data_IF_313266409729
#
_entry.id   IF_313266409729
#
_cell.length_a   1.000
_cell.length_b   1.000
_cell.length_c   1.000
_cell.angle_alpha   90.00
_cell.angle_beta   90.00
_cell.angle_gamma   90.00
#
_symmetry.space_group_name_H-M   'P 1'
#
loop_
_entity.id
_entity.type
_entity.pdbx_description
1 polymer ?
#
# COMPACT_ATOMS: atom_id res chain seq x y z
N UNK A 1 -6.25 -18.12 0.57
CA UNK A 1 -5.67 -18.08 -0.84
C UNK A 1 -5.40 -16.86 -1.06
N UNK A 2 -4.20 -16.77 -1.91
CA UNK A 2 -3.76 -15.20 -2.60
C UNK A 2 -4.27 -15.69 -3.39
N UNK A 3 -4.27 -13.69 -4.36
CA UNK A 3 -4.34 -13.85 -5.67
C UNK A 3 -3.97 -12.50 -6.51
N UNK A 4 -4.09 -11.95 -7.65
CA UNK A 4 -3.40 -10.42 -8.43
C UNK A 4 -3.99 -9.54 -7.34
N UNK A 5 -4.39 -9.57 -6.41
CA UNK A 5 -4.92 -8.78 -5.47
C UNK A 5 -3.78 -8.54 -4.42
N UNK A 6 -3.46 -9.70 -3.63
CA UNK A 6 -2.14 -9.65 -2.71
C UNK A 6 -1.48 -9.41 -3.43
N UNK A 7 -1.27 -10.01 -4.93
CA UNK A 7 0.41 -9.44 -5.21
C UNK A 7 0.65 -7.89 -5.25
N UNK A 8 -0.28 -7.45 -5.72
CA UNK A 8 -0.69 -6.01 -5.86
C UNK A 8 0.01 -5.24 -4.08
N UNK A 9 -0.97 -5.90 -3.21
CA UNK A 9 -0.71 -5.25 -1.55
C UNK A 9 0.58 -5.68 -1.30
N UNK A 10 1.06 -6.94 -1.58
CA UNK A 10 2.39 -6.82 -1.31
C UNK A 10 3.50 -6.36 -1.74
N UNK A 11 3.19 -5.86 -2.70
CA UNK A 11 3.87 -5.15 -3.55
C UNK A 11 3.87 -3.61 -3.13
N UNK A 12 2.68 -3.49 -2.52
CA UNK A 12 2.79 -1.78 -2.06
C UNK A 12 3.45 -1.92 -0.78
N UNK A 13 2.86 -2.54 0.03
CA UNK A 13 3.66 -3.09 1.44
C UNK A 13 5.09 -2.66 1.25
N UNK A 14 5.90 -3.31 0.29
CA UNK A 14 7.07 -3.11 0.32
C UNK A 14 7.97 -2.34 -0.19
N UNK A 15 7.03 -1.21 -0.57
CA UNK A 15 7.71 0.27 -0.85
C UNK A 15 7.63 0.93 0.53
N UNK A 16 7.48 0.47 1.47
CA UNK A 16 7.38 1.00 2.76
C UNK A 16 6.40 1.81 2.94
N UNK A 17 6.27 2.94 3.30
CA UNK A 17 5.56 4.16 4.44
C UNK A 17 4.08 4.38 3.15
N UNK A 18 3.37 4.72 3.55
CA UNK A 18 2.15 5.07 3.11
C UNK A 18 1.04 3.77 2.97
N UNK A 19 1.43 2.45 3.01
CA UNK A 19 0.97 1.56 2.74
C UNK A 19 1.36 0.33 3.89
N UNK A 20 0.62 -0.28 4.49
CA UNK A 20 0.94 -1.53 5.11
C UNK A 20 0.75 -1.66 6.37
N UNK A 21 0.71 -0.69 7.19
CA UNK A 21 0.72 -0.46 8.83
C UNK A 21 2.41 -0.32 9.33
N UNK A 22 2.69 0.20 8.78
CA UNK A 22 3.77 1.03 9.64
C UNK A 22 3.79 1.93 10.58
N UNK A 23 4.72 2.35 11.33
CA UNK A 23 4.51 2.83 12.62
C UNK A 23 5.58 3.98 12.46
N UNK A 24 5.50 5.34 12.65
CA UNK A 24 6.43 6.11 12.51
C UNK A 24 7.98 6.19 13.24
N UNK A 25 7.38 5.29 14.59
CA UNK A 25 8.35 5.60 15.59
C UNK A 25 8.82 3.92 15.92
N UNK A 26 8.50 3.00 14.97
CA UNK A 26 9.19 2.02 15.56
C UNK A 26 9.79 1.52 14.28
N UNK A 27 11.30 1.78 14.55
CA UNK A 27 12.46 1.64 13.39
C UNK A 27 12.86 -0.15 12.93
N UNK A 28 12.89 -1.00 14.15
CA UNK A 28 12.74 -2.31 13.91
C UNK A 28 11.60 -3.14 13.66
N UNK A 29 10.35 -2.64 14.06
CA UNK A 29 9.23 -3.41 13.40
C UNK A 29 8.78 -3.13 11.89
N UNK A 30 8.86 -1.81 11.54
CA UNK A 30 8.99 -1.27 10.55
C UNK A 30 10.32 -2.53 9.45
N UNK A 31 11.25 -2.51 9.38
CA UNK A 31 12.33 -3.37 9.07
C UNK A 31 11.61 -4.97 8.93
N UNK A 32 10.98 -5.33 10.10
CA UNK A 32 10.85 -6.86 10.08
C UNK A 32 9.71 -6.68 9.20
N UNK A 33 8.89 -5.99 8.80
CA UNK A 33 7.44 -5.91 8.42
C UNK A 33 7.82 -6.06 6.73
N UNK A 34 8.73 -4.83 6.23
CA UNK A 34 9.32 -4.73 5.17
C UNK A 34 9.81 -5.86 4.51
N UNK A 35 10.81 -6.32 5.21
CA UNK A 35 11.03 -8.06 4.95
C UNK A 35 10.60 -8.98 5.02
N UNK A 36 8.91 -8.70 5.37
CA UNK A 36 8.12 -9.86 5.40
C UNK A 36 7.34 -9.83 3.89
N UNK A 37 7.20 -8.08 3.59
CA UNK A 37 6.64 -8.30 2.24
C UNK A 37 7.45 -8.17 1.30
N UNK A 38 8.71 -8.33 1.57
CA UNK A 38 9.55 -8.30 0.26
C UNK A 38 9.57 -9.69 -0.11
N UNK A 39 9.70 -10.21 1.52
CA UNK A 39 9.21 -11.98 0.89
C UNK A 39 8.37 -12.69 0.36
N UNK A 40 7.46 -12.43 0.83
CA UNK A 40 5.66 -12.05 0.18
C UNK A 40 5.67 -11.86 -1.08
N UNK A 41 6.19 -10.77 -1.47
CA UNK A 41 6.34 -10.58 -2.97
C UNK A 41 7.14 -11.70 -3.82
N UNK A 42 8.36 -11.69 -3.48
CA UNK A 42 9.14 -13.08 -4.55
C UNK A 42 8.66 -14.27 -4.57
N UNK A 43 7.43 -14.42 -3.52
CA UNK A 43 7.44 -15.96 -3.55
C UNK A 43 6.11 -15.65 -4.49
N UNK A 44 5.05 -14.47 -4.80
CA UNK A 44 4.08 -14.47 -5.45
C UNK A 44 4.83 -14.35 -6.90
N UNK A 45 5.64 -13.12 -7.08
CA UNK A 45 5.77 -13.33 -8.34
C UNK A 45 6.52 -14.24 -8.85
N UNK A 46 7.21 -14.82 -8.04
CA UNK A 46 7.25 -16.93 -8.73
C UNK A 46 6.23 -17.58 -8.84
N UNK A 47 5.16 -17.49 -8.30
CA UNK A 47 3.43 -18.50 -8.27
C UNK A 47 3.06 -17.76 -9.49
N UNK A 48 2.95 -16.78 -9.77
CA UNK A 48 2.86 -15.71 -10.74
C UNK A 48 2.90 -16.10 -11.83
N UNK A 49 4.93 -16.00 -11.93
CA UNK A 49 5.28 -16.14 -13.23
C UNK A 49 5.42 -14.47 -13.42
N UNK A 50 5.36 -13.46 -12.64
CA UNK A 50 5.85 -12.18 -12.90
C UNK A 50 6.30 -11.52 -12.13
N UNK A 51 7.13 -10.83 -12.79
CA UNK A 51 8.36 -10.00 -11.62
C UNK A 51 7.66 -8.59 -12.07
N UNK A 52 7.72 -7.91 -10.86
CA UNK A 52 6.95 -6.24 -11.02
C UNK A 52 7.94 -5.27 -10.65
N UNK A 53 9.01 -5.40 -11.82
CA UNK A 53 10.47 -4.53 -12.21
C UNK A 53 10.56 -4.22 -13.53
N UNK A 54 11.11 -3.13 -13.97
CA UNK A 54 11.32 -2.69 -15.17
C UNK A 54 12.25 -3.79 -15.55
N UNK A 55 13.30 -4.45 -15.21
CA UNK A 55 13.92 -6.02 -15.79
C UNK A 55 13.23 -7.00 -15.89
N UNK A 56 12.13 -7.35 -14.61
CA UNK A 56 11.27 -8.73 -14.49
C UNK A 56 10.45 -8.62 -15.59
N UNK A 57 9.79 -7.94 -15.99
CA UNK A 57 8.81 -7.57 -17.12
C UNK A 57 9.36 -8.23 -18.29
N UNK A 58 8.80 -9.29 -19.10
CA UNK A 58 9.41 -10.31 -20.37
C UNK A 58 9.64 -9.03 -21.94
N UNK A 59 8.15 -8.27 -21.71
CA UNK A 59 7.78 -7.92 -22.81
C UNK A 59 7.77 -6.34 -23.27
N UNK A 60 7.61 -5.68 -23.95
CA UNK A 60 8.11 -4.47 -24.01
C UNK A 60 6.36 -3.46 -24.19
N UNK A 61 5.36 -4.32 -24.02
CA UNK A 61 3.77 -4.23 -23.62
C UNK A 61 4.15 -3.83 -22.28
N UNK A 62 4.54 -5.34 -21.33
CA UNK A 62 4.99 -5.44 -20.06
C UNK A 62 5.25 -4.16 -19.16
N UNK A 63 6.50 -3.71 -20.11
CA UNK A 63 7.07 -2.48 -19.36
C UNK A 63 6.59 -0.80 -19.71
N UNK A 64 5.83 -0.83 -21.15
CA UNK A 64 4.59 -0.15 -20.45
C UNK A 64 3.78 0.04 -19.89
N UNK A 65 2.86 -1.37 -19.49
CA UNK A 65 2.37 -1.11 -18.23
C UNK A 65 3.15 -0.63 -17.03
N UNK A 66 3.92 -1.70 -16.91
CA UNK A 66 4.38 -1.41 -15.63
C UNK A 66 4.70 0.06 -15.48
N UNK A 67 5.66 0.69 -16.35
CA UNK A 67 5.75 2.00 -16.03
C UNK A 67 4.37 3.29 -15.45
N UNK A 68 3.18 2.83 -15.75
CA UNK A 68 2.25 3.36 -15.84
C UNK A 68 2.03 2.62 -14.29
N UNK A 69 1.74 1.32 -14.63
CA UNK A 69 1.40 0.98 -12.75
C UNK A 69 2.87 1.18 -11.68
N UNK A 70 3.75 2.16 -11.75
CA UNK A 70 4.74 2.82 -10.77
C UNK A 70 4.53 3.56 -10.88
N UNK A 71 3.80 4.38 -11.38
CA UNK A 71 3.50 5.85 -11.64
C UNK A 71 1.86 5.93 -11.01
N UNK A 72 1.24 4.57 -10.73
CA UNK A 72 -0.21 4.84 -10.29
C UNK A 72 0.09 4.82 -8.70
N UNK A 73 1.00 3.36 -8.59
CA UNK A 73 1.82 3.48 -7.24
C UNK A 73 2.21 4.38 -6.30
N UNK A 74 3.12 5.14 -7.06
CA UNK A 74 3.82 6.39 -6.90
C UNK A 74 2.58 7.66 -6.50
N UNK A 75 1.74 7.62 -6.72
CA UNK A 75 0.41 8.55 -7.05
C UNK A 75 -0.20 8.14 -5.84
N UNK A 76 -0.71 6.94 -5.65
CA UNK A 76 -1.31 6.31 -4.24
C UNK A 76 -0.08 6.36 -3.10
N UNK A 77 0.91 6.24 -2.67
CA UNK A 77 1.70 6.17 -1.96
C UNK A 77 1.69 7.84 -1.32
N UNK A 78 1.41 8.42 -2.30
CA UNK A 78 1.72 10.52 -1.97
C UNK A 78 0.35 10.97 -1.60
N UNK A 79 -1.34 10.05 -1.64
CA UNK A 79 -1.95 10.65 -0.94
C UNK A 79 -2.29 10.78 0.41
N UNK A 80 -2.93 12.11 0.21
CA UNK A 80 -2.23 12.89 1.84
C UNK A 80 -4.16 13.37 1.87
N UNK A 81 -4.43 14.06 3.56
CA UNK A 81 -5.45 14.96 3.85
C UNK A 81 -4.67 15.93 4.45
N UNK A 82 -5.46 17.27 4.44
CA UNK A 82 -4.84 18.13 5.44
C UNK A 82 -4.03 17.70 6.46
N UNK A 83 -4.91 16.57 7.62
CA UNK A 83 -4.03 16.32 8.86
C UNK A 83 -3.48 15.72 9.20
N UNK A 84 -2.39 15.05 7.57
CA UNK A 84 -1.80 13.85 7.42
C UNK A 84 0.07 14.93 8.22
N UNK A 85 0.33 14.01 9.21
CA UNK A 85 1.26 14.34 10.17
C UNK A 85 0.48 15.12 11.87
N UNK A 86 0.00 15.73 11.64
CA UNK A 86 -0.25 16.26 12.98
C UNK A 86 -0.85 15.20 14.18
N UNK A 87 -0.09 15.13 14.85
CA UNK A 87 0.17 14.27 16.11
C UNK A 87 -1.25 14.68 16.84
N UNK A 88 -1.36 16.18 17.17
CA UNK A 88 -2.61 16.43 17.96
C UNK A 88 -2.88 17.78 17.31
N UNK A 89 -4.62 17.50 16.94
CA UNK A 89 -4.62 18.60 16.30
C UNK A 89 -5.92 18.79 16.95
N UNK A 90 -5.96 18.99 18.37
CA UNK A 90 -7.27 19.59 19.22
C UNK A 90 -7.35 20.62 19.43
N UNK A 91 -5.94 21.70 19.38
CA UNK A 91 -5.78 23.16 19.79
C UNK A 91 -6.37 23.87 18.32
N UNK A 92 -6.02 23.27 17.34
CA UNK A 92 -6.26 23.46 15.85
C UNK A 92 -7.63 23.43 15.66
N UNK A 93 -8.21 21.73 15.57
CA UNK A 93 -9.78 21.94 15.75
C UNK A 93 -10.16 22.94 16.64
N UNK A 94 -10.16 23.63 17.84
CA UNK A 94 -10.80 24.20 18.65
C UNK A 94 -10.38 26.10 18.06
N UNK A 95 -9.28 26.33 17.61
CA UNK A 95 -8.97 27.75 17.02
C UNK A 95 -9.96 27.48 15.55
N UNK A 96 -10.52 26.74 14.84
CA UNK A 96 -10.89 26.58 13.86
C UNK A 96 -12.80 26.87 13.87
N UNK A 97 -12.94 26.02 15.21
CA UNK A 97 -14.51 26.14 15.65
C UNK A 97 -14.62 28.04 15.91
N UNK A 98 -13.62 28.16 16.85
CA UNK A 98 -13.57 29.19 16.93
C UNK A 98 -13.83 30.50 16.36
N UNK A 99 -13.45 30.07 14.77
CA UNK A 99 -13.74 31.06 13.74
C UNK A 99 -14.58 30.93 12.85
N UNK A 100 -15.71 30.32 13.69
CA UNK A 100 -17.23 30.24 13.44
C UNK A 100 -17.72 30.66 12.08
N UNK A 101 -18.08 30.89 11.28
CA UNK A 101 -18.46 30.27 10.15
C UNK A 101 -17.42 30.27 9.29
N UNK A 102 -16.56 30.79 9.10
CA UNK A 102 -15.31 30.25 8.14
C UNK A 102 -14.78 28.75 8.80
N UNK A 103 -14.60 28.79 9.94
CA UNK A 103 -14.68 27.02 10.60
C UNK A 103 -15.23 26.28 10.17
N UNK A 104 -16.82 26.20 10.10
CA UNK A 104 -17.40 25.42 9.53
C UNK A 104 -17.10 25.19 7.86
N UNK A 105 -16.88 26.20 7.48
CA UNK A 105 -16.19 25.98 5.95
C UNK A 105 -14.58 25.06 5.71
N UNK A 106 -14.36 25.31 6.65
CA UNK A 106 -12.83 24.34 7.06
C UNK A 106 -13.01 23.10 7.06
N UNK A 107 -14.26 23.06 7.83
CA UNK A 107 -14.36 21.10 8.36
C UNK A 107 -15.49 21.15 7.50
N UNK A 108 -15.99 21.12 6.72
CA UNK A 108 -16.88 20.80 5.38
C UNK A 108 -15.75 20.41 4.32
N UNK A 109 -14.96 21.38 4.53
CA UNK A 109 -14.25 21.30 2.88
C UNK A 109 -12.93 19.69 3.47
N UNK A 110 -12.49 19.57 4.64
CA UNK A 110 -11.81 18.73 5.39
C UNK A 110 -12.80 17.34 5.10
N UNK A 111 -13.81 17.11 5.44
CA UNK A 111 -14.47 16.06 5.33
C UNK A 111 -14.50 15.42 4.04
N UNK A 112 -14.95 17.07 2.99
CA UNK A 112 -15.15 16.17 1.52
C UNK A 112 -13.27 16.03 0.95
N UNK A 113 -12.61 16.56 1.86
CA UNK A 113 -11.28 15.94 1.09
C UNK A 113 -10.94 14.35 1.36
N UNK A 114 -11.50 14.40 2.88
CA UNK A 114 -11.00 12.86 2.56
C UNK A 114 -11.99 12.00 2.48
N UNK A 115 -13.12 12.46 2.28
CA UNK A 115 -14.18 11.12 0.94
C UNK A 115 -13.50 11.12 -0.02
N UNK A 116 -13.24 12.02 -0.77
CA UNK A 116 -12.55 12.31 -2.30
C UNK A 116 -11.20 11.46 -2.19
N UNK A 117 -10.01 11.62 -0.85
CA UNK A 117 -8.70 10.66 -0.60
C UNK A 117 -9.46 9.06 -0.65
N UNK A 118 -9.87 8.79 -0.16
CA UNK A 118 -10.84 7.26 0.42
C UNK A 118 -11.18 6.89 -0.72
N UNK A 119 -12.05 7.56 -1.47
CA UNK A 119 -12.29 7.31 -2.94
C UNK A 119 -10.83 7.46 -4.15
N UNK A 120 -10.00 8.56 -4.40
CA UNK A 120 -8.64 8.16 -4.89
C UNK A 120 -8.73 6.98 -4.81
N UNK A 121 -8.04 6.79 -3.38
CA UNK A 121 -7.26 5.49 -2.97
C UNK A 121 -7.81 4.47 -3.56
N UNK A 122 -9.51 3.83 -3.52
CA UNK A 122 -9.86 3.06 -4.19
C UNK A 122 -9.49 2.62 -5.59
N UNK A 123 -9.98 3.87 -6.52
CA UNK A 123 -9.59 3.61 -7.78
C UNK A 123 -8.34 3.85 -8.40
N UNK A 124 -7.30 3.99 -7.65
CA UNK A 124 -5.76 3.70 -7.71
C UNK A 124 -5.52 2.17 -7.35
N UNK A 125 -6.19 1.73 -6.35
CA UNK A 125 -5.79 0.29 -6.24
C UNK A 125 -6.55 -0.98 -7.08
N UNK A 126 -8.01 -0.60 -7.93
CA UNK A 126 -8.56 -0.88 -8.89
C UNK A 126 -7.37 -0.74 -10.29
N UNK A 127 -6.59 0.57 -10.55
CA UNK A 127 -6.02 0.55 -11.57
C UNK A 127 -5.03 -0.43 -11.41
N UNK A 128 -4.22 -0.53 -10.50
CA UNK A 128 -2.86 -1.24 -9.79
C UNK A 128 -3.45 -2.73 -10.41
N UNK A 129 -5.08 -3.19 -9.85
CA UNK A 129 -5.57 -4.20 -10.25
C UNK A 129 -5.55 -4.95 -11.70
N UNK A 130 -6.30 -3.79 -12.15
CA UNK A 130 -6.17 -3.48 -13.91
C UNK A 130 -5.17 -3.75 -14.65
N UNK A 131 -4.01 -3.31 -14.36
CA UNK A 131 -2.76 -3.27 -14.88
C UNK A 131 -2.05 -4.58 -14.30
N UNK A 132 -1.94 -4.83 -13.13
CA UNK A 132 -1.49 -6.50 -13.01
C UNK A 132 -2.21 -7.66 -13.92
N UNK A 133 -3.78 -7.63 -13.80
CA UNK A 133 -4.34 -8.35 -14.64
C UNK A 133 -4.25 -8.47 -16.14
N UNK A 134 -3.82 -7.43 -16.89
CA UNK A 134 -3.62 -7.35 -17.98
C UNK A 134 -1.45 -7.98 -18.35
N UNK A 135 -0.78 -7.92 -17.26
CA UNK A 135 0.45 -8.10 -17.38
C UNK A 135 0.35 -9.78 -17.11
N UNK A 136 -0.36 -10.01 -16.62
CA UNK A 136 -0.82 -11.30 -16.25
C UNK A 136 -1.44 -12.22 -17.47
N UNK A 137 -2.30 -11.45 -17.92
CA UNK A 137 -3.03 -12.53 -19.06
C UNK A 137 -3.50 -13.64 -18.63
N UNK A 138 -3.48 -14.35 -19.18
CA UNK A 138 -4.35 -16.10 -19.15
C UNK A 138 -4.53 -16.40 -17.30
N UNK A 139 -2.81 -15.86 -16.58
CA UNK A 139 -2.99 -16.24 -14.91
C UNK A 139 -3.54 -15.02 -14.47
N UNK A 140 -4.71 -14.02 -14.75
CA UNK A 140 -4.88 -13.17 -14.02
C UNK A 140 -6.12 -13.62 -12.97
N UNK A 141 -6.36 -14.79 -13.24
CA UNK A 141 -7.33 -15.12 -12.55
C UNK A 141 -6.83 -16.76 -11.45
N UNK A 142 -5.80 -16.77 -11.78
CA UNK A 142 -4.68 -17.68 -10.91
C UNK A 142 -4.40 -17.53 -9.43
N UNK A 143 -5.10 -18.44 -8.30
CA UNK A 143 -5.12 -18.34 -7.15
C UNK A 143 -3.85 -19.32 -6.62
N UNK A 144 -3.31 -18.91 -5.49
CA UNK A 144 -2.64 -20.35 -4.81
C UNK A 144 -3.01 -20.00 -3.08
N UNK A 145 -1.96 -21.22 -2.51
CA UNK A 145 -2.37 -21.59 -0.98
C UNK A 145 -1.38 -20.71 -0.36
N UNK A 146 -1.70 -20.68 1.18
CA UNK A 146 -0.51 -20.26 1.88
C UNK A 146 0.79 -21.29 1.90
N UNK A 147 0.13 -22.54 1.54
CA UNK A 147 1.10 -23.95 1.60
C UNK A 147 1.99 -24.01 0.18
N UNK A 148 1.76 -23.24 -0.62
CA UNK A 148 2.87 -23.11 -2.18
C UNK A 148 3.35 -21.73 -1.66
N UNK A 149 3.18 -20.89 -0.91
CA UNK A 149 4.13 -19.78 -0.65
C UNK A 149 5.03 -20.27 0.74
N UNK A 150 4.48 -21.43 1.21
CA UNK A 150 5.94 -21.98 2.62
C UNK A 150 6.55 -23.37 1.73
N UNK A 151 6.17 -23.96 1.09
CA UNK A 151 6.74 -24.26 -0.15
C UNK A 151 7.78 -24.06 -0.63
N UNK A 152 7.37 -22.66 -0.87
CA UNK A 152 8.84 -21.56 -1.30
C UNK A 152 9.62 -21.29 -0.15
N UNK A 153 9.53 -21.52 1.07
CA UNK A 153 10.16 -20.88 1.79
C UNK A 153 9.71 -19.87 2.39
N UNK A 154 8.37 -19.15 2.42
CA UNK A 154 7.73 -17.93 2.56
C UNK A 154 7.07 -18.15 4.08
N UNK A 155 7.51 -17.36 4.97
CA UNK A 155 6.31 -17.17 6.14
C UNK A 155 5.41 -16.25 6.12
N UNK A 156 4.60 -17.05 6.06
CA UNK A 156 2.87 -16.18 5.81
C UNK A 156 2.63 -15.51 6.79
N UNK A 157 3.09 -15.74 8.13
CA UNK A 157 2.63 -15.12 9.21
C UNK A 157 3.63 -13.77 9.55
N UNK A 158 3.06 -12.40 9.42
CA UNK A 158 3.67 -11.03 9.67
C UNK A 158 4.30 -10.95 11.12
N UNK A 159 4.89 -10.59 11.56
CA UNK A 159 5.58 -9.92 12.69
C UNK A 159 4.46 -9.28 13.19
N UNK A 160 4.31 -9.30 14.73
CA UNK A 160 3.46 -9.05 15.61
C UNK A 160 4.03 -8.05 15.99
N UNK A 161 3.56 -6.47 16.10
CA UNK A 161 3.57 -5.80 16.81
C UNK A 161 4.18 -5.31 17.89
N UNK A 162 3.43 -6.65 18.89
CA UNK A 162 3.79 -6.76 20.53
C UNK A 162 4.82 -7.42 20.83
N UNK A 163 5.79 -7.47 19.55
CA UNK A 163 6.75 -8.88 19.30
C UNK A 163 8.23 -7.42 19.69
N UNK A 164 7.91 -6.36 19.40
CA UNK A 164 8.70 -4.75 19.45
C UNK A 164 8.48 -3.50 20.43
N UNK A 165 9.28 -2.55 20.94
CA UNK A 165 8.97 -1.76 21.07
C UNK A 165 8.66 -0.67 20.13
N UNK A 166 7.16 -0.24 20.57
CA UNK A 166 6.37 0.53 19.04
C UNK A 166 6.97 2.02 19.67
N UNK A 167 7.35 2.84 20.57
CA UNK A 167 8.08 3.62 21.68
C UNK A 167 9.32 3.59 21.36
N UNK A 168 10.20 4.28 20.73
CA UNK A 168 11.85 4.83 21.34
C UNK A 168 11.47 6.05 22.49
N UNK A 169 11.93 5.47 23.76
CA UNK A 169 12.35 6.63 24.76
C UNK A 169 13.05 7.30 24.24
#
# INVERSE_FOLDING_TARGET
>A
MYDRGDLVRVYLGAQGEGFGGYYADSATFNAALKAHYEAMLGGLEQLFGLRLSMNGVASFDNRVLFMLFTSTTRSLLALRTPWSGFLESSLLVKKIEEAGANGQRVMAATERIVRLTDESHQVHLDMLDALVAAMLGDRAEATFSADDLRALGVDVTGPDPNDYPLYED
#
